data_IF_534089091700
#
_entry.id   IF_534089091700
#
_cell.length_a   1.000
_cell.length_b   1.000
_cell.length_c   1.000
_cell.angle_alpha   90.00
_cell.angle_beta   90.00
_cell.angle_gamma   90.00
#
_symmetry.space_group_name_H-M   'P 1'
#
loop_
_entity.id
_entity.type
_entity.pdbx_description
1 polymer ?
#
# COMPACT_ATOMS: atom_id res chain seq x y z
N UNK A 1 -29.60 -52.14 6.32
CA UNK A 1 -28.60 -51.49 5.91
C UNK A 1 -28.06 -49.71 6.61
N UNK A 2 -26.95 -50.03 6.98
CA UNK A 2 -26.61 -49.31 7.86
C UNK A 2 -26.05 -47.95 7.12
N UNK A 3 -26.65 -46.46 6.94
CA UNK A 3 -26.32 -45.63 6.23
C UNK A 3 -24.93 -45.05 7.47
N UNK A 4 -23.76 -45.23 6.69
CA UNK A 4 -22.25 -44.24 7.85
C UNK A 4 -22.54 -43.09 6.71
N UNK A 5 -22.82 -41.62 7.63
CA UNK A 5 -22.65 -40.79 7.09
C UNK A 5 -21.15 -39.93 7.75
N UNK A 6 -20.63 -39.85 6.53
CA UNK A 6 -19.41 -39.36 6.16
C UNK A 6 -19.62 -37.59 6.83
N UNK A 7 -18.87 -36.96 8.07
CA UNK A 7 -18.29 -35.93 8.36
C UNK A 7 -17.47 -35.16 7.47
N UNK A 8 -17.32 -34.71 6.12
CA UNK A 8 -15.91 -33.41 6.01
C UNK A 8 -15.90 -32.46 6.45
N UNK A 9 -14.95 -32.73 7.66
CA UNK A 9 -14.45 -31.29 8.21
C UNK A 9 -13.22 -30.74 7.37
N UNK A 10 -14.10 -29.30 7.01
CA UNK A 10 -13.79 -28.57 6.11
C UNK A 10 -12.93 -27.78 6.69
N UNK A 11 -11.55 -27.73 7.43
CA UNK A 11 -10.70 -27.30 7.81
C UNK A 11 -10.07 -26.19 6.55
N UNK A 12 -10.20 -24.81 7.29
CA UNK A 12 -9.76 -23.58 6.59
C UNK A 12 -8.41 -23.38 6.85
N UNK A 13 -7.62 -23.90 5.83
CA UNK A 13 -6.61 -23.41 6.10
C UNK A 13 -5.96 -21.90 6.13
N UNK A 14 -6.15 -21.36 7.05
CA UNK A 14 -6.00 -19.88 6.95
C UNK A 14 -4.23 -19.88 7.22
N UNK A 15 -3.18 -19.81 6.34
CA UNK A 15 -2.06 -19.59 6.00
C UNK A 15 -2.20 -18.25 5.86
N UNK A 16 -1.45 -17.36 6.78
CA UNK A 16 -0.54 -16.54 6.27
C UNK A 16 0.05 -16.56 4.57
N UNK A 17 -0.81 -15.38 3.60
CA UNK A 17 -0.17 -15.16 2.32
C UNK A 17 0.71 -14.32 2.15
N UNK A 18 2.01 -14.30 2.84
CA UNK A 18 2.89 -13.58 3.68
C UNK A 18 4.10 -13.90 1.58
N UNK A 19 3.56 -12.88 0.98
CA UNK A 19 4.45 -12.32 -0.12
C UNK A 19 4.31 -11.44 -0.83
N UNK A 20 4.09 -9.83 0.70
CA UNK A 20 4.74 -8.66 -0.05
C UNK A 20 6.57 -8.83 -0.02
N UNK A 21 7.38 -8.86 -1.28
CA UNK A 21 8.24 -8.59 -0.90
C UNK A 21 8.69 -7.17 0.10
N UNK A 22 9.84 -7.37 1.32
CA UNK A 22 9.94 -6.43 2.15
C UNK A 22 10.90 -5.72 1.26
N UNK A 23 10.33 -4.54 0.60
CA UNK A 23 10.54 -3.21 0.18
C UNK A 23 12.29 -2.98 0.80
N UNK A 24 13.13 -3.03 0.15
CA UNK A 24 14.52 -2.85 0.39
C UNK A 24 14.40 -1.40 0.50
N UNK A 25 13.84 -0.50 -0.30
CA UNK A 25 14.32 0.79 -0.96
C UNK A 25 13.06 1.37 -1.22
N UNK A 26 12.51 2.09 0.50
CA UNK A 26 11.31 2.70 0.66
C UNK A 26 12.04 4.24 -0.16
N UNK A 27 11.56 5.39 -0.24
CA UNK A 27 11.77 6.81 -0.53
C UNK A 27 10.45 7.52 -0.36
N UNK A 28 11.17 8.95 0.42
CA UNK A 28 10.33 9.85 0.66
C UNK A 28 8.80 9.48 1.51
N UNK A 29 9.53 8.84 2.72
CA UNK A 29 8.67 8.38 3.75
C UNK A 29 7.73 10.05 4.35
N UNK A 30 6.22 9.92 4.68
CA UNK A 30 5.74 11.12 4.82
C UNK A 30 4.23 10.99 5.87
N UNK A 31 4.53 10.77 6.89
CA UNK A 31 3.34 10.15 8.01
C UNK A 31 2.05 11.09 8.31
N UNK A 32 1.11 10.72 7.76
CA UNK A 32 -0.19 11.23 7.91
C UNK A 32 -0.19 12.13 9.44
N UNK A 33 -0.93 13.34 9.51
CA UNK A 33 -1.55 13.93 10.39
C UNK A 33 -1.59 13.28 11.93
N UNK A 34 -2.47 12.62 11.82
CA UNK A 34 -2.96 12.10 13.04
C UNK A 34 -2.05 10.70 13.28
N UNK A 35 -0.95 10.74 12.55
CA UNK A 35 -0.05 9.37 12.89
C UNK A 35 -0.03 7.80 12.49
N UNK A 36 -1.68 7.92 11.83
CA UNK A 36 -1.71 6.30 11.63
C UNK A 36 -1.33 5.71 10.12
N UNK A 37 -0.94 6.59 9.59
CA UNK A 37 -0.63 6.02 8.55
C UNK A 37 0.83 6.85 8.03
N UNK A 38 1.31 5.81 6.92
CA UNK A 38 2.49 6.29 6.26
C UNK A 38 2.26 6.34 4.74
N UNK A 39 2.15 7.41 4.24
CA UNK A 39 2.72 7.27 2.43
C UNK A 39 4.10 7.24 2.00
N UNK A 40 4.74 6.55 1.03
CA UNK A 40 5.92 6.80 0.63
C UNK A 40 6.45 5.95 -0.59
N UNK A 41 7.35 7.10 -1.49
CA UNK A 41 7.65 5.94 -2.72
C UNK A 41 8.25 4.62 -3.12
N UNK A 42 7.73 4.05 -3.67
CA UNK A 42 8.25 2.52 -4.11
C UNK A 42 8.25 2.07 -5.60
N UNK A 43 9.03 2.04 -6.57
CA UNK A 43 9.42 1.26 -7.34
C UNK A 43 8.20 2.42 -9.15
N UNK A 44 8.53 3.76 -8.34
CA UNK A 44 7.67 4.86 -9.23
C UNK A 44 6.44 5.18 -8.73
N UNK A 45 6.23 4.39 -8.29
CA UNK A 45 4.65 4.46 -7.36
C UNK A 45 4.52 4.93 -5.88
N UNK A 46 3.51 6.00 -5.91
CA UNK A 46 3.41 5.90 -4.34
C UNK A 46 2.41 4.95 -3.58
N UNK A 47 2.89 4.49 -2.35
CA UNK A 47 2.27 3.66 -1.84
C UNK A 47 1.88 4.19 -0.36
N UNK A 48 0.85 3.41 0.68
CA UNK A 48 0.70 3.88 1.76
C UNK A 48 0.13 2.58 2.53
N UNK A 49 0.67 2.28 4.13
CA UNK A 49 0.88 1.72 4.88
C UNK A 49 0.29 2.11 6.50
N UNK A 50 -0.07 1.46 7.25
CA UNK A 50 -0.20 1.80 8.62
C UNK A 50 0.97 1.97 9.34
N UNK A 51 1.22 2.55 10.56
CA UNK A 51 1.97 3.14 10.94
C UNK A 51 2.50 2.08 12.39
N UNK A 52 2.01 0.39 12.22
CA UNK A 52 2.39 -0.81 12.75
C UNK A 52 2.60 -1.30 11.67
N UNK A 53 2.44 -1.60 10.58
CA UNK A 53 2.90 -2.08 8.87
C UNK A 53 2.30 -2.87 8.83
N UNK A 54 2.35 -3.65 8.17
CA UNK A 54 1.31 -4.49 7.42
C UNK A 54 1.72 -4.80 5.44
N UNK A 55 0.70 -4.76 4.90
CA UNK A 55 0.30 -4.76 3.85
C UNK A 55 0.35 -3.60 3.23
N UNK A 56 1.14 -3.13 1.80
CA UNK A 56 1.25 -2.06 1.86
C UNK A 56 0.26 -1.51 -0.01
N UNK A 57 -0.57 -0.26 0.61
CA UNK A 57 -1.63 -0.27 -0.48
C UNK A 57 -1.21 0.60 -1.81
N UNK A 58 -1.08 0.61 -2.95
CA UNK A 58 -0.60 1.21 -4.55
C UNK A 58 -1.94 2.51 -3.64
N UNK A 59 -1.03 3.49 -3.75
CA UNK A 59 -2.27 5.51 -4.11
C UNK A 59 -2.03 5.20 -5.69
N UNK A 60 -1.00 5.22 -6.23
CA UNK A 60 -0.75 5.43 -8.12
C UNK A 60 -0.41 4.46 -8.39
N UNK A 61 -0.72 3.77 -9.86
CA UNK A 61 -0.39 3.26 -10.61
C UNK A 61 -0.27 3.52 -12.21
N UNK A 62 0.94 3.89 -12.52
CA UNK A 62 1.31 4.60 -13.42
C UNK A 62 2.59 4.49 -14.07
N UNK A 63 2.98 4.56 -15.53
CA UNK A 63 4.38 4.32 -16.46
C UNK A 63 5.09 5.45 -16.12
N UNK A 64 4.69 6.63 -15.42
CA UNK A 64 5.47 7.83 -14.71
C UNK A 64 6.04 7.57 -13.36
N UNK A 65 6.94 8.80 -13.17
CA UNK A 65 7.27 8.68 -12.05
C UNK A 65 6.99 9.44 -10.89
N UNK A 66 5.92 8.88 -9.38
CA UNK A 66 5.02 9.44 -8.46
C UNK A 66 6.45 9.35 -7.74
N UNK A 67 6.33 10.73 -7.14
CA UNK A 67 7.37 10.70 -5.63
C UNK A 67 7.29 11.81 -4.75
N UNK A 68 7.75 11.98 -3.03
CA UNK A 68 8.29 13.32 -2.52
C UNK A 68 6.36 13.27 -1.75
N UNK A 69 5.71 12.59 -1.94
CA UNK A 69 4.18 12.39 -1.26
C UNK A 69 4.25 13.27 0.30
N UNK A 70 3.32 13.98 0.07
CA UNK A 70 3.41 14.81 1.16
C UNK A 70 1.70 15.20 2.19
N UNK A 71 1.49 14.70 3.12
CA UNK A 71 -0.02 14.96 3.65
C UNK A 71 -0.76 16.46 3.61
N UNK A 72 -1.68 16.21 3.11
CA UNK A 72 -2.47 17.98 3.72
C UNK A 72 -2.71 18.24 5.08
N UNK A 73 -2.65 19.24 5.57
CA UNK A 73 -3.03 19.56 6.87
C UNK A 73 -4.26 18.22 7.38
N UNK A 74 -5.48 18.76 6.92
CA UNK A 74 -6.46 17.58 7.12
C UNK A 74 -6.77 16.18 7.07
N UNK A 75 -5.32 15.86 6.26
CA UNK A 75 -5.18 14.31 6.19
C UNK A 75 -6.05 13.30 5.17
N UNK A 76 -6.64 14.20 4.47
CA UNK A 76 -7.70 13.52 3.50
C UNK A 76 -6.95 13.36 2.21
N UNK A 77 -5.95 14.45 1.04
CA UNK A 77 -5.43 14.68 0.44
C UNK A 77 -3.55 14.39 0.35
N UNK A 78 -3.11 13.77 -0.80
CA UNK A 78 -1.81 13.87 -0.33
C UNK A 78 -0.83 14.12 -1.70
N UNK A 79 -0.36 15.30 -1.86
CA UNK A 79 0.41 16.21 -2.75
C UNK A 79 1.43 14.95 -3.29
N UNK A 80 1.85 15.28 -4.80
CA UNK A 80 3.24 14.33 -4.98
C UNK A 80 3.52 14.47 -6.60
N UNK A 81 4.73 14.62 -6.40
CA UNK A 81 5.40 14.94 -8.37
C UNK A 81 5.61 14.10 -8.80
N UNK A 82 4.81 14.56 -10.27
CA UNK A 82 4.81 13.36 -11.07
C UNK A 82 5.59 13.65 -12.28
N UNK A 83 6.23 12.86 -13.20
CA UNK A 83 6.34 13.37 -14.50
C UNK A 83 5.66 12.90 -15.74
N UNK A 84 4.13 12.44 -15.31
CA UNK A 84 3.39 12.32 -16.77
C UNK A 84 3.09 13.09 -17.76
N UNK A 85 3.37 14.40 -17.83
CA UNK A 85 3.42 15.26 -18.73
C UNK A 85 4.22 15.62 -19.64
N UNK A 86 5.63 15.18 -18.84
CA UNK A 86 7.21 15.70 -19.81
C UNK A 86 8.04 16.43 -18.49
N UNK A 87 7.49 16.98 -17.81
CA UNK A 87 7.96 17.46 -16.46
C UNK A 87 7.24 16.92 -15.28
N UNK A 88 8.09 17.28 -13.97
CA UNK A 88 7.66 17.07 -12.43
C UNK A 88 6.83 18.52 -12.46
N UNK A 89 5.42 17.70 -12.18
CA UNK A 89 4.01 18.77 -11.98
C UNK A 89 3.79 18.18 -10.35
N UNK A 90 3.00 19.15 -9.91
CA UNK A 90 2.48 19.16 -8.51
C UNK A 90 1.10 18.16 -8.85
N UNK A 91 0.85 17.08 -8.58
CA UNK A 91 -0.74 16.21 -8.91
C UNK A 91 -1.20 16.06 -7.14
N UNK A 92 -2.42 15.80 -6.67
CA UNK A 92 -3.18 15.68 -5.42
C UNK A 92 -4.30 14.74 -5.69
#
# INVERSE_FOLDING_TARGET
>A
MRKLLLLLLFIPIVGSVAAQSNPMWLRYPAISPDGKTIAFGYKGDIYRVDINGGVAIPLTIHEAHDMMPTWSRDGKNIAFSSDRHGNFDVFV
#
